data_IF_594526620663
#
_entry.id   IF_594526620663
#
_cell.length_a   1.000
_cell.length_b   1.000
_cell.length_c   1.000
_cell.angle_alpha   90.00
_cell.angle_beta   90.00
_cell.angle_gamma   90.00
#
_symmetry.space_group_name_H-M   'P 1'
#
loop_
_entity.id
_entity.type
_entity.pdbx_description
1 polymer ?
#
# COMPACT_ATOMS: atom_id res chain seq x y z
N UNK A 1 -26.02 -7.22 25.36
CA UNK A 1 -24.23 -7.91 24.84
C UNK A 1 -23.64 -6.57 24.56
N UNK A 2 -22.84 -6.47 24.84
CA UNK A 2 -21.59 -5.37 24.70
C UNK A 2 -21.12 -5.12 23.35
N UNK A 3 -21.65 -4.65 22.62
CA UNK A 3 -21.11 -4.80 21.22
C UNK A 3 -19.82 -3.37 21.34
N UNK A 4 -18.56 -4.92 21.14
CA UNK A 4 -17.08 -4.11 21.25
C UNK A 4 -16.71 -3.17 20.12
N UNK A 5 -16.43 -2.16 20.94
CA UNK A 5 -16.10 -1.38 19.89
C UNK A 5 -15.28 -1.24 18.30
N UNK A 6 -15.59 -1.07 17.04
CA UNK A 6 -14.64 -0.99 16.61
C UNK A 6 -13.49 -0.45 16.03
N UNK A 7 -12.39 -0.64 15.78
CA UNK A 7 -11.38 -0.15 15.27
C UNK A 7 -10.86 -0.05 13.77
N UNK A 8 -10.92 1.18 13.49
CA UNK A 8 -11.02 0.92 11.75
C UNK A 8 -9.37 1.44 11.54
N UNK A 9 -8.96 0.78 10.47
CA UNK A 9 -7.34 1.14 10.49
C UNK A 9 -6.95 1.48 8.61
N UNK A 10 -6.20 1.59 8.33
CA UNK A 10 -5.54 1.72 6.86
C UNK A 10 -5.10 0.38 6.58
N UNK A 11 -4.96 -0.43 4.98
CA UNK A 11 -3.96 -1.34 5.25
C UNK A 11 -3.49 -1.40 3.40
N UNK A 12 -2.40 -2.04 3.33
CA UNK A 12 -2.06 -1.95 1.67
C UNK A 12 -0.91 -3.10 2.09
N UNK A 13 -1.55 -3.59 0.70
CA UNK A 13 -0.28 -4.91 0.23
C UNK A 13 0.24 -4.39 -1.07
N UNK A 14 1.64 -4.07 -1.16
CA UNK A 14 2.77 -4.40 -1.77
C UNK A 14 3.84 -5.78 -2.30
N UNK A 15 3.56 -5.63 -3.54
CA UNK A 15 4.10 -6.82 -3.98
C UNK A 15 5.15 -6.43 -4.76
N UNK A 16 5.47 -7.85 -5.57
CA UNK A 16 6.29 -7.58 -6.64
C UNK A 16 6.10 -7.52 -7.90
N UNK A 17 6.37 -7.38 -9.05
CA UNK A 17 5.43 -7.21 -10.59
C UNK A 17 6.55 -7.82 -11.27
N UNK A 18 7.35 -8.78 -11.04
CA UNK A 18 8.62 -9.74 -11.48
C UNK A 18 8.74 -10.51 -10.23
N UNK A 19 8.14 -11.41 -10.53
CA UNK A 19 8.26 -12.78 -9.46
C UNK A 19 9.34 -13.62 -10.05
N UNK A 20 10.46 -13.74 -8.84
CA UNK A 20 11.14 -15.05 -9.50
C UNK A 20 12.50 -14.66 -9.78
N UNK A 21 12.39 -13.16 -9.79
CA UNK A 21 13.79 -12.59 -10.42
C UNK A 21 14.83 -12.19 -9.09
N UNK A 22 15.79 -12.64 -8.89
CA UNK A 22 16.73 -12.45 -7.78
C UNK A 22 17.86 -10.61 -7.97
N UNK A 23 17.38 -10.23 -7.31
CA UNK A 23 17.85 -8.43 -6.89
C UNK A 23 17.13 -8.01 -7.54
N UNK A 24 15.81 -8.35 -7.98
CA UNK A 24 15.21 -7.27 -8.42
C UNK A 24 14.18 -6.33 -7.63
N UNK A 25 13.94 -5.02 -7.56
CA UNK A 25 14.08 -3.98 -6.93
C UNK A 25 12.37 -3.15 -6.91
N UNK A 26 11.97 -3.18 -8.01
CA UNK A 26 10.56 -2.78 -8.37
C UNK A 26 9.31 -3.58 -7.49
N UNK A 27 8.20 -2.91 -7.39
CA UNK A 27 7.31 -2.87 -6.67
C UNK A 27 6.31 -2.57 -7.12
N UNK A 28 5.03 -3.57 -6.44
CA UNK A 28 3.78 -3.29 -7.40
C UNK A 28 2.58 -3.33 -6.25
N UNK A 29 1.84 -2.19 -6.07
CA UNK A 29 1.21 -1.64 -4.87
C UNK A 29 -0.16 -2.67 -5.60
N UNK A 30 -0.45 -3.42 -4.67
CA UNK A 30 -1.17 -4.47 -5.06
C UNK A 30 -3.16 -4.69 -4.20
N UNK A 31 -2.51 -3.46 -3.09
CA UNK A 31 -4.05 -2.96 -2.37
C UNK A 31 -3.64 -1.33 -1.75
N UNK A 32 -3.66 -0.76 -1.92
CA UNK A 32 -4.17 0.56 -1.83
C UNK A 32 -4.90 1.11 -0.50
N UNK A 33 -4.03 1.84 0.43
CA UNK A 33 -4.59 2.41 1.46
C UNK A 33 -6.09 2.02 1.81
N UNK A 34 -6.93 0.50 1.66
CA UNK A 34 -8.08 -0.02 1.67
C UNK A 34 -8.37 0.10 3.07
N UNK A 35 -9.53 0.28 3.44
CA UNK A 35 -10.43 1.43 4.99
C UNK A 35 -10.69 -0.35 5.31
N UNK A 36 -10.33 -1.10 6.69
CA UNK A 36 -10.49 -2.25 7.31
C UNK A 36 -11.00 -1.92 8.93
N UNK A 37 -11.90 -2.34 9.05
CA UNK A 37 -12.32 -2.06 10.64
C UNK A 37 -12.84 -3.44 10.84
N UNK A 38 -11.67 -3.88 12.29
CA UNK A 38 -12.04 -5.15 12.71
C UNK A 38 -12.24 -4.73 14.24
N UNK A 39 -12.84 -5.51 15.35
CA UNK A 39 -12.95 -5.41 16.63
C UNK A 39 -11.78 -4.50 17.60
N UNK A 40 -11.83 -4.23 18.47
CA UNK A 40 -11.14 -3.88 19.53
C UNK A 40 -10.37 -4.92 20.29
N UNK A 41 -9.17 -4.39 20.21
CA UNK A 41 -8.13 -5.38 20.83
C UNK A 41 -7.69 -6.76 19.59
N UNK A 42 -7.70 -6.38 18.47
CA UNK A 42 -7.59 -7.47 17.47
C UNK A 42 -6.10 -6.92 17.35
N UNK A 43 -5.41 -7.85 16.28
CA UNK A 43 -4.33 -7.66 15.96
C UNK A 43 -3.91 -7.41 14.16
N UNK A 44 -2.89 -7.18 14.31
CA UNK A 44 -2.24 -7.15 12.48
C UNK A 44 -2.87 -7.63 11.93
N UNK A 45 -2.47 -9.38 12.13
CA UNK A 45 -2.90 -10.45 11.57
C UNK A 45 -4.40 -10.20 11.20
N UNK A 46 -5.02 -10.01 12.02
CA UNK A 46 -6.54 -10.00 11.62
C UNK A 46 -6.84 -9.02 10.76
N UNK A 47 -6.35 -7.85 10.64
CA UNK A 47 -6.68 -6.62 9.90
C UNK A 47 -6.34 -7.17 8.47
N UNK A 48 -5.03 -7.73 8.48
CA UNK A 48 -4.31 -8.63 6.74
C UNK A 48 -5.30 -10.03 6.67
N UNK A 49 -6.09 -10.55 7.52
CA UNK A 49 -6.65 -11.77 7.30
C UNK A 49 -8.08 -10.92 6.43
N UNK A 50 -8.46 -10.39 7.20
CA UNK A 50 -9.60 -9.50 7.13
C UNK A 50 -9.60 -9.00 4.91
N UNK A 51 -8.38 -7.96 5.40
CA UNK A 51 -8.42 -7.24 3.74
C UNK A 51 -8.04 -8.66 2.59
N UNK A 52 -7.41 -9.00 2.81
CA UNK A 52 -7.24 -10.58 1.92
C UNK A 52 -8.45 -11.27 1.64
N UNK A 53 -9.48 -11.87 2.58
CA UNK A 53 -10.92 -12.05 2.59
C UNK A 53 -11.59 -11.24 1.77
N UNK A 54 -11.36 -9.61 1.93
CA UNK A 54 -12.57 -8.93 0.75
C UNK A 54 -11.77 -8.50 -0.19
N UNK A 55 -10.47 -9.10 -0.98
CA UNK A 55 -9.97 -8.15 -1.98
C UNK A 55 -9.12 -9.61 -2.09
N UNK A 56 -9.54 -11.20 -2.40
CA UNK A 56 -9.57 -12.34 -3.02
C UNK A 56 -8.28 -12.67 -3.39
N UNK A 57 -7.25 -12.54 -2.08
CA UNK A 57 -5.90 -12.81 -1.95
C UNK A 57 -6.10 -13.87 -0.69
N UNK A 58 -4.57 -14.59 -0.73
CA UNK A 58 -4.89 -16.09 0.76
C UNK A 58 -3.13 -15.97 0.88
N UNK A 59 -3.10 -16.10 2.29
CA UNK A 59 -2.04 -16.83 2.69
C UNK A 59 -1.48 -18.27 2.41
N UNK A 60 0.04 -17.83 2.29
CA UNK A 60 0.61 -19.34 2.12
C UNK A 60 1.57 -19.44 4.11
N UNK A 61 1.30 -20.46 4.68
CA UNK A 61 2.28 -20.27 5.46
C UNK A 61 0.89 -20.47 6.85
N UNK A 62 0.90 -19.15 7.94
CA UNK A 62 -0.27 -18.83 9.19
C UNK A 62 -0.53 -17.53 9.19
N UNK A 63 -1.15 -17.34 10.00
CA UNK A 63 -1.18 -15.62 10.57
C UNK A 63 -0.58 -15.12 11.74
N UNK A 64 0.37 -15.88 11.83
CA UNK A 64 1.62 -15.50 13.10
C UNK A 64 2.81 -15.25 11.73
N UNK A 65 2.65 -15.84 10.88
CA UNK A 65 4.03 -15.86 9.82
C UNK A 65 3.35 -16.38 8.37
N UNK A 66 3.44 -14.91 7.60
CA UNK A 66 3.42 -15.02 6.09
C UNK A 66 4.85 -15.51 5.55
N UNK A 67 4.20 -16.71 4.68
CA UNK A 67 5.21 -17.04 3.52
C UNK A 67 5.35 -16.75 2.38
N UNK A 68 4.44 -16.71 2.10
CA UNK A 68 3.82 -16.14 1.06
C UNK A 68 2.22 -15.64 0.60
N UNK A 69 1.85 -14.98 -0.40
CA UNK A 69 0.83 -14.62 -0.94
C UNK A 69 0.33 -15.24 -1.86
N UNK A 70 -0.40 -14.84 -1.78
CA UNK A 70 -1.64 -15.72 -3.93
C UNK A 70 -2.66 -14.37 -3.81
N UNK A 71 -2.36 -14.39 -5.12
CA UNK A 71 -3.50 -12.81 -6.17
C UNK A 71 -4.36 -13.68 -6.46
N UNK A 72 -5.84 -12.89 -5.99
CA UNK A 72 -6.62 -13.15 -6.68
C UNK A 72 -6.94 -13.81 -8.06
N UNK A 73 -6.09 -13.43 -9.19
CA UNK A 73 -5.58 -14.56 -10.40
C UNK A 73 -4.30 -15.75 -10.18
N UNK A 74 -4.39 -16.27 -8.59
CA UNK A 74 -4.07 -17.39 -8.41
C UNK A 74 -2.22 -17.06 -8.98
N UNK A 75 -1.42 -16.36 -8.90
CA UNK A 75 -0.35 -15.73 -8.85
C UNK A 75 -0.01 -16.15 -7.16
N UNK A 76 1.39 -16.76 -7.07
CA UNK A 76 1.59 -17.25 -5.60
C UNK A 76 3.49 -16.15 -5.79
N UNK A 77 3.76 -15.24 -4.58
CA UNK A 77 4.96 -14.77 -4.45
C UNK A 77 5.27 -15.34 -2.70
N UNK A 78 6.65 -15.76 -3.00
CA UNK A 78 6.91 -16.38 -1.63
C UNK A 78 8.21 -16.00 -1.08
N UNK A 79 8.45 -15.98 0.04
CA UNK A 79 9.90 -15.87 0.28
C UNK A 79 10.73 -16.71 -0.38
N UNK A 80 12.29 -15.94 -0.29
CA UNK A 80 12.77 -16.53 -1.33
C UNK A 80 12.77 -16.49 -2.97
N UNK A 81 11.85 -16.54 -3.43
CA UNK A 81 11.39 -16.74 -5.09
C UNK A 81 12.54 -15.57 -5.40
N UNK A 82 12.76 -14.26 -5.13
CA UNK A 82 13.88 -13.52 -5.19
C UNK A 82 14.93 -13.12 -4.94
N UNK A 83 15.96 -14.47 -4.26
CA UNK A 83 17.17 -14.68 -3.48
C UNK A 83 16.76 -15.38 -1.86
N UNK A 84 17.86 -15.44 -1.76
CA UNK A 84 17.80 -15.94 -0.10
C UNK A 84 17.56 -14.69 0.28
N UNK A 85 17.42 -13.34 0.35
CA UNK A 85 17.06 -12.37 1.42
C UNK A 85 15.52 -12.21 0.91
N UNK A 86 15.18 -12.61 0.52
CA UNK A 86 13.69 -12.15 -0.14
C UNK A 86 12.72 -12.72 0.88
N UNK A 87 11.35 -11.87 1.36
CA UNK A 87 10.27 -12.33 1.85
C UNK A 87 9.43 -11.06 2.49
N UNK A 88 8.48 -11.86 2.95
CA UNK A 88 7.46 -10.77 3.08
C UNK A 88 7.68 -10.28 4.91
N UNK A 89 7.44 -8.73 4.56
CA UNK A 89 7.69 -7.71 5.57
C UNK A 89 6.40 -6.92 6.15
N UNK A 90 5.96 -6.67 7.64
CA UNK A 90 5.48 -5.67 7.40
C UNK A 90 5.74 -4.34 8.44
N UNK A 91 4.99 -3.18 8.37
CA UNK A 91 5.36 -2.11 9.00
C UNK A 91 4.06 -1.21 9.61
N UNK A 92 3.60 -0.78 10.51
CA UNK A 92 3.07 0.16 11.08
C UNK A 92 3.70 1.57 11.16
N UNK A 93 2.34 2.49 10.87
CA UNK A 93 2.89 3.81 10.45
C UNK A 93 4.23 4.50 10.10
N UNK A 94 4.55 3.50 8.92
CA UNK A 94 5.92 3.68 8.69
C UNK A 94 7.34 2.34 9.13
N UNK A 95 6.64 2.29 10.40
CA UNK A 95 7.93 1.77 11.37
C UNK A 95 7.74 0.00 11.26
N UNK A 96 8.94 -0.69 11.18
CA UNK A 96 8.78 -2.31 11.70
C UNK A 96 8.60 -2.34 13.59
N UNK A 97 7.63 -3.01 13.50
CA UNK A 97 7.49 -3.50 14.98
C UNK A 97 8.06 -4.67 15.36
N UNK A 98 8.95 -4.06 16.88
CA UNK A 98 9.42 -5.24 17.47
C UNK A 98 8.97 -6.79 17.92
N UNK A 99 7.63 -7.25 17.05
CA UNK A 99 6.82 -8.02 17.65
C UNK A 99 6.33 -8.48 15.92
N UNK A 100 5.83 -9.88 16.24
CA UNK A 100 5.30 -10.35 14.94
C UNK A 100 3.84 -9.89 14.50
N UNK A 101 3.19 -10.40 12.95
CA UNK A 101 1.76 -9.22 13.05
C UNK A 101 0.51 -10.20 13.99
N UNK A 102 0.81 -10.54 14.66
CA UNK A 102 0.36 -11.89 15.52
C UNK A 102 0.09 -11.39 16.82
N UNK A 103 1.38 -10.43 17.39
CA UNK A 103 1.32 -9.58 18.77
C UNK A 103 1.65 -8.87 18.53
N UNK A 104 1.15 -7.91 17.58
CA UNK A 104 0.40 -6.09 17.15
C UNK A 104 -0.26 -5.94 17.58
N UNK A 105 -1.23 -5.00 18.55
CA UNK A 105 -2.42 -4.66 18.73
C UNK A 105 -2.98 -3.62 17.98
N UNK A 106 -3.77 -3.56 17.14
CA UNK A 106 -4.00 -2.31 16.51
C UNK A 106 -5.16 -1.18 17.21
N UNK A 107 -4.81 -0.13 17.01
CA UNK A 107 -5.58 1.13 17.15
C UNK A 107 -5.80 1.73 16.38
N UNK A 108 -7.02 2.52 16.32
CA UNK A 108 -7.44 3.47 15.41
C UNK A 108 -6.18 4.22 14.83
N UNK A 109 -6.74 4.30 13.40
CA UNK A 109 -6.28 5.24 12.53
C UNK A 109 -4.86 4.92 11.95
N UNK A 110 -4.20 3.51 12.73
CA UNK A 110 -2.99 2.48 12.21
C UNK A 110 -2.98 2.63 10.51
N UNK A 111 -1.68 2.63 10.15
CA UNK A 111 -2.07 2.10 8.86
C UNK A 111 -1.16 1.12 8.61
N UNK A 112 -1.31 -0.40 8.28
CA UNK A 112 -0.75 -1.24 8.08
C UNK A 112 -0.57 -1.22 6.80
N UNK A 113 1.27 -1.80 6.57
CA UNK A 113 1.33 -2.42 4.86
C UNK A 113 2.19 -3.77 5.54
N UNK A 114 1.73 -4.90 4.68
CA UNK A 114 2.30 -6.18 4.14
C UNK A 114 3.03 -5.66 2.85
N UNK A 115 4.65 -5.84 3.07
CA UNK A 115 5.60 -5.59 1.93
C UNK A 115 6.49 -6.47 1.39
N UNK A 116 6.73 -6.85 -0.10
CA UNK A 116 7.61 -8.11 -0.30
C UNK A 116 8.45 -7.61 -0.26
N UNK A 117 10.56 -8.02 -0.17
CA UNK A 117 11.29 -7.32 -0.29
C UNK A 117 12.30 -8.55 -0.63
N UNK A 118 13.10 -7.87 -1.69
CA UNK A 118 14.41 -8.47 -2.12
C UNK A 118 15.26 -9.20 -1.04
N UNK A 119 15.56 -8.01 -0.38
CA UNK A 119 17.07 -8.05 0.64
C UNK A 119 16.41 -7.33 2.03
N UNK A 120 15.76 -8.64 2.77
CA UNK A 120 15.17 -7.68 4.65
C UNK A 120 16.01 -6.99 4.69
N UNK A 121 17.54 -7.61 5.15
CA UNK A 121 18.92 -6.84 5.51
C UNK A 121 19.11 -5.10 5.35
N UNK A 122 18.29 -5.06 4.08
CA UNK A 122 17.96 -3.38 3.42
C UNK A 122 16.72 -3.11 3.18
N UNK A 123 15.51 -3.08 3.48
CA UNK A 123 14.54 -3.21 3.48
C UNK A 123 13.99 -1.63 4.47
N UNK A 124 13.08 -1.38 3.37
CA UNK A 124 12.51 0.08 3.32
C UNK A 124 11.59 0.22 3.27
N UNK A 125 10.62 0.44 4.25
CA UNK A 125 8.84 0.69 4.12
C UNK A 125 8.12 1.31 2.86
N UNK A 126 7.81 1.23 2.25
CA UNK A 126 6.90 1.35 0.54
C UNK A 126 6.37 3.17 1.30
N UNK A 127 6.35 3.35 0.41
CA UNK A 127 5.25 5.00 0.54
C UNK A 127 3.81 4.49 -0.95
N UNK A 128 2.83 4.11 0.10
CA UNK A 128 1.58 3.74 -0.15
C UNK A 128 1.06 5.03 -1.09
N UNK A 129 0.38 5.73 -1.57
CA UNK A 129 0.11 6.81 -2.41
C UNK A 129 -1.57 6.51 -2.34
N UNK A 130 -2.59 7.32 -1.51
CA UNK A 130 -4.17 6.96 -1.60
C UNK A 130 -4.42 6.94 -2.84
N UNK A 131 -5.01 6.62 -3.42
CA UNK A 131 -5.77 6.80 -4.81
C UNK A 131 -6.84 8.37 -4.86
N UNK A 132 -7.53 8.36 -3.22
CA UNK A 132 -8.20 9.31 -3.12
C UNK A 132 -6.91 10.96 -3.27
N UNK A 133 -5.88 11.00 -2.80
CA UNK A 133 -4.75 11.91 -3.17
C UNK A 133 -4.89 11.60 -4.53
N UNK A 134 -4.27 10.86 -4.90
CA UNK A 134 -4.08 11.47 -6.53
C UNK A 134 -5.19 11.51 -7.65
N UNK A 135 -6.54 10.84 -6.94
CA UNK A 135 -7.72 11.90 -7.91
C UNK A 135 -7.70 13.61 -7.57
N UNK A 136 -7.41 13.59 -6.14
CA UNK A 136 -7.65 15.23 -5.69
C UNK A 136 -6.44 15.78 -6.40
N UNK A 137 -5.49 15.44 -6.41
CA UNK A 137 -4.14 16.06 -7.55
C UNK A 137 -4.85 16.34 -8.92
N UNK A 138 -5.34 15.27 -9.63
CA UNK A 138 -5.70 15.31 -11.08
C UNK A 138 -6.63 16.27 -11.18
N UNK A 139 -7.51 16.36 -10.24
CA UNK A 139 -8.75 16.96 -10.41
C UNK A 139 -7.93 18.55 -10.12
N UNK A 140 -7.08 18.68 -9.13
CA UNK A 140 -6.34 20.41 -9.22
C UNK A 140 -5.79 20.37 -10.52
N UNK A 141 -4.90 19.81 -11.23
CA UNK A 141 -4.80 20.31 -12.55
C UNK A 141 -5.61 20.43 -13.08
N UNK A 142 -7.00 19.35 -13.15
CA UNK A 142 -7.80 19.57 -14.58
C UNK A 142 -8.66 20.84 -14.12
N UNK A 143 -8.58 21.39 -13.07
CA UNK A 143 -8.89 22.97 -12.56
C UNK A 143 -8.43 24.23 -13.00
N UNK A 144 -6.90 24.04 -13.04
CA UNK A 144 -5.79 24.49 -13.35
C UNK A 144 -5.76 24.98 -14.89
N UNK A 145 -6.17 23.39 -15.52
CA UNK A 145 -6.42 23.40 -17.51
C UNK A 145 -7.59 24.16 -17.56
N UNK A 146 -8.65 24.02 -16.74
CA UNK A 146 -10.04 25.48 -17.31
C UNK A 146 -9.93 26.46 -16.91
N UNK A 147 -8.87 26.79 -16.14
CA UNK A 147 -9.04 28.23 -15.67
C UNK A 147 -8.20 29.33 -17.06
N UNK A 148 -7.58 28.43 -17.91
CA UNK A 148 -6.85 29.03 -18.88
C UNK A 148 -7.62 29.82 -19.67
N UNK A 149 -8.75 29.33 -19.96
CA UNK A 149 -9.81 29.41 -20.83
C UNK A 149 -9.61 29.59 -22.23
N UNK A 150 -10.18 31.08 -23.01
CA UNK A 150 -9.41 31.30 -24.15
C UNK A 150 -8.05 31.62 -24.24
N UNK A 151 -6.82 31.03 -24.76
CA UNK A 151 -5.75 31.41 -24.78
C UNK A 151 -5.37 32.70 -25.83
N UNK A 152 -4.81 33.20 -25.02
CA UNK A 152 -4.29 34.81 -25.02
C UNK A 152 -2.64 34.66 -24.92
N UNK A 153 -2.08 35.74 -25.19
CA UNK A 153 -0.79 36.00 -24.70
C UNK A 153 -0.76 36.32 -23.21
N UNK A 154 -1.93 36.38 -22.59
CA UNK A 154 -1.66 36.73 -21.14
C UNK A 154 -1.93 35.42 -20.44
N UNK A 155 -1.77 34.57 -21.31
CA UNK A 155 -2.15 33.10 -20.60
C UNK A 155 -1.13 32.17 -20.70
N UNK A 156 0.39 32.87 -20.90
CA UNK A 156 1.33 31.99 -20.39
C UNK A 156 2.05 32.04 -19.30
N UNK A 157 1.68 32.62 -18.37
CA UNK A 157 1.94 31.69 -16.83
C UNK A 157 0.95 30.92 -16.13
N UNK A 158 -0.44 31.26 -16.60
CA UNK A 158 -1.33 29.81 -16.30
C UNK A 158 -1.23 28.77 -16.63
N UNK A 159 -0.48 28.41 -18.47
CA UNK A 159 -0.50 27.43 -18.85
C UNK A 159 1.11 26.65 -18.07
N UNK A 160 2.05 27.43 -18.07
CA UNK A 160 3.75 27.37 -17.53
C UNK A 160 2.89 26.46 -16.01
N UNK A 161 2.09 27.22 -15.06
CA UNK A 161 1.39 26.49 -14.03
C UNK A 161 0.40 25.29 -14.00
N UNK A 162 -0.17 25.13 -14.94
CA UNK A 162 -0.76 23.56 -15.31
C UNK A 162 0.11 22.96 -15.59
N UNK A 163 1.13 23.05 -17.00
CA UNK A 163 2.02 22.29 -17.10
C UNK A 163 3.05 21.63 -15.94
N UNK A 164 3.63 22.86 -15.15
CA UNK A 164 4.13 22.05 -13.96
C UNK A 164 3.59 21.48 -13.00
N UNK A 165 2.14 21.95 -12.99
CA UNK A 165 1.42 20.94 -12.09
C UNK A 165 1.19 19.34 -12.74
N UNK A 166 0.81 19.07 -13.91
CA UNK A 166 0.77 17.86 -14.63
C UNK A 166 2.31 17.19 -14.33
N UNK A 167 3.41 17.62 -15.06
CA UNK A 167 4.15 17.40 -14.66
C UNK A 167 4.91 16.62 -13.19
N UNK A 168 4.17 16.92 -12.56
CA UNK A 168 4.60 16.61 -10.80
C UNK A 168 3.52 15.75 -10.52
N UNK A 169 2.58 14.83 -11.27
CA UNK A 169 1.72 13.52 -11.55
C UNK A 169 2.37 12.17 -11.66
N UNK A 170 3.65 12.90 -12.32
CA UNK A 170 3.97 12.11 -13.50
C UNK A 170 5.41 11.02 -13.21
N UNK A 171 5.55 12.00 -11.73
CA UNK A 171 6.49 12.05 -11.03
C UNK A 171 6.55 10.39 -9.87
#
# INVERSE_FOLDING_TARGET
IIKGTAVTTKFSLVGDDVHGSSGHVSYSTWIANATITVKSGSKASDVIVKAFKQYGYSIIGSTSYISGVTTPSGVSLKAFDNGSGSGWMYAVNGKSPNVGISGYKVSKDDNIILYYVDDWSNAKVPTVEDPADNQKAADAVIKKISEIGEVTESSENLIKEARASYDALTD
#
